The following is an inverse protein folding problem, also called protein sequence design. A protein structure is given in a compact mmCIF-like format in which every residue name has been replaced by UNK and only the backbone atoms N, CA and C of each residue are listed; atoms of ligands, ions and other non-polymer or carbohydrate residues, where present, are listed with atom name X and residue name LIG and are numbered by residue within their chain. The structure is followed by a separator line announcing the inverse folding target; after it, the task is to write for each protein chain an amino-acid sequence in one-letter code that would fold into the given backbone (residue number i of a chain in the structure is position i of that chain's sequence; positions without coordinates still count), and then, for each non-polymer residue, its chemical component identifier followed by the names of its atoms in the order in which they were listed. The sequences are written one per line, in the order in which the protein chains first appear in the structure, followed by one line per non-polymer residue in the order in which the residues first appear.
data_IF_838497568954
#
_entry.id   IF_838497568954
#
_cell.length_a   1.000
_cell.length_b   1.000
_cell.length_c   1.000
_cell.angle_alpha   90.00
_cell.angle_beta   90.00
_cell.angle_gamma   90.00
#
_symmetry.space_group_name_H-M   'P 1'
#
loop_
_entity.id
_entity.type
_entity.pdbx_description
1 polymer ?
#
# COMPACT_ATOMS: atom_id res chain seq x y z
N UNK A 1 -9.26 9.82 -5.98
CA UNK A 1 -8.64 7.76 -4.59
C UNK A 1 -8.46 8.19 -3.84
N UNK A 2 -8.66 7.80 -2.48
CA UNK A 2 -8.41 8.10 -1.12
C UNK A 2 -7.62 6.42 -1.08
N UNK A 3 -6.91 6.19 0.23
CA UNK A 3 -6.09 5.12 1.03
C UNK A 3 -7.22 4.74 1.44
N UNK A 4 -7.70 3.51 1.50
CA UNK A 4 -8.91 3.12 2.83
C UNK A 4 -7.92 1.58 2.89
N UNK A 5 -8.83 1.09 3.62
CA UNK A 5 -8.73 -0.47 4.25
C UNK A 5 -10.20 -1.28 3.08
N UNK A 6 -9.98 -2.59 2.77
CA UNK A 6 -10.99 -3.13 1.94
C UNK A 6 -10.86 -4.78 2.24
N UNK A 7 -11.95 -5.27 2.94
CA UNK A 7 -12.07 -6.83 2.97
C UNK A 7 -13.08 -7.73 1.81
N UNK A 8 -12.54 -8.18 1.39
CA UNK A 8 -13.02 -9.76 0.24
C UNK A 8 -12.99 -10.96 1.00
N UNK A 9 -13.98 -11.48 1.61
CA UNK A 9 -14.60 -12.70 1.96
C UNK A 9 -15.41 -13.98 0.73
N UNK A 10 -14.43 -14.77 0.98
CA UNK A 10 -14.92 -15.79 -0.34
C UNK A 10 -14.32 -16.49 0.77
N UNK A 11 -15.08 -18.28 1.07
CA UNK A 11 -14.12 -19.31 1.50
C UNK A 11 -12.86 -19.62 0.45
N UNK A 12 -12.01 -19.99 1.50
CA UNK A 12 -10.48 -20.25 1.13
C UNK A 12 -9.81 -18.77 0.28
N UNK A 13 -10.73 -17.81 0.49
CA UNK A 13 -9.82 -16.72 -0.17
C UNK A 13 -10.41 -15.58 0.51
N UNK A 14 -9.81 -15.03 1.81
CA UNK A 14 -10.18 -13.95 2.55
C UNK A 14 -9.39 -13.22 2.53
N UNK A 15 -9.08 -11.84 2.59
CA UNK A 15 -8.24 -11.06 2.42
C UNK A 15 -8.64 -9.90 2.88
N UNK A 16 -7.89 -9.10 3.80
CA UNK A 16 -7.14 -7.58 4.08
C UNK A 16 -6.45 -6.97 2.85
N UNK A 17 -7.23 -5.67 2.46
CA UNK A 17 -5.88 -4.98 1.62
C UNK A 17 -6.17 -3.39 1.89
N UNK A 18 -5.14 -2.85 2.05
CA UNK A 18 -5.02 -1.65 2.06
C UNK A 18 -4.37 -1.28 0.88
N UNK A 19 -4.39 0.96 1.33
CA UNK A 19 -3.46 1.59 0.23
C UNK A 19 -4.22 1.88 -1.03
N UNK A 20 -3.19 2.39 -2.41
CA UNK A 20 -3.92 3.16 -3.06
C UNK A 20 -4.35 2.11 -4.87
N UNK A 21 -5.04 1.77 -5.28
CA UNK A 21 -5.20 0.81 -5.99
C UNK A 21 -5.30 1.71 -7.40
N UNK A 22 -4.54 1.20 -8.71
CA UNK A 22 -5.00 1.87 -10.28
C UNK A 22 -4.62 3.30 -9.95
N UNK A 23 -4.15 4.16 -9.18
CA UNK A 23 -4.51 5.95 -9.12
C UNK A 23 -4.34 5.78 -10.60
N UNK A 24 -4.96 7.38 -10.95
CA UNK A 24 -5.12 7.94 -12.49
C UNK A 24 -3.63 8.61 -12.03
N UNK A 25 -3.29 8.54 -13.33
CA UNK A 25 -2.09 9.29 -13.68
C UNK A 25 -1.60 10.37 -12.55
N UNK A 26 -2.34 11.73 -12.02
CA UNK A 26 -2.12 12.83 -11.13
C UNK A 26 -1.50 12.24 -9.74
N UNK A 27 -2.61 11.33 -9.60
CA UNK A 27 -2.64 10.87 -7.76
C UNK A 27 -1.27 10.14 -7.77
N UNK A 28 -0.64 9.14 -8.72
CA UNK A 28 0.14 8.33 -8.80
C UNK A 28 1.63 9.60 -9.20
N UNK A 29 1.40 10.26 -9.80
CA UNK A 29 2.91 11.01 -9.67
C UNK A 29 3.05 11.67 -8.44
N UNK A 30 1.70 12.29 -7.31
CA UNK A 30 1.92 12.58 -6.55
C UNK A 30 2.64 11.56 -5.22
N UNK A 31 2.64 10.62 -5.16
CA UNK A 31 2.82 9.46 -4.48
C UNK A 31 4.29 9.21 -4.92
N UNK A 32 4.70 9.51 -6.42
CA UNK A 32 6.19 9.05 -7.01
C UNK A 32 6.85 10.29 -6.42
N UNK A 33 6.13 11.53 -6.51
CA UNK A 33 7.08 12.89 -5.86
C UNK A 33 7.41 13.16 -4.42
N UNK A 34 6.33 12.22 -3.68
CA UNK A 34 6.90 12.57 -2.68
C UNK A 34 8.05 10.97 -2.14
N UNK A 35 8.16 10.20 -2.42
CA UNK A 35 8.96 9.14 -2.49
C UNK A 35 10.03 9.80 -2.93
N UNK A 36 10.29 10.98 -4.04
CA UNK A 36 11.54 11.62 -3.80
C UNK A 36 11.69 12.48 -2.88
N UNK A 37 10.77 13.14 -2.69
CA UNK A 37 11.08 14.48 -1.76
C UNK A 37 11.19 14.36 -0.32
N UNK A 38 10.72 12.74 0.11
CA UNK A 38 10.99 12.38 1.59
C UNK A 38 11.21 11.10 1.54
N UNK A 39 12.48 10.39 1.15
CA UNK A 39 12.87 9.43 0.56
C UNK A 39 13.09 8.45 1.88
N UNK A 40 13.02 9.49 3.39
CA UNK A 40 13.09 8.71 4.64
C UNK A 40 11.50 8.66 5.06
N UNK A 41 10.48 8.65 4.96
CA UNK A 41 9.43 8.59 4.79
C UNK A 41 9.35 6.99 3.91
N UNK A 42 9.55 7.32 3.09
CA UNK A 42 9.13 6.14 2.33
C UNK A 42 10.02 4.96 2.94
N UNK A 43 11.27 4.98 3.06
CA UNK A 43 11.90 4.02 3.78
C UNK A 43 11.78 3.45 5.32
N UNK A 44 10.70 4.50 6.02
CA UNK A 44 10.63 3.83 7.13
C UNK A 44 9.08 2.98 7.05
N UNK A 45 8.02 3.41 6.04
CA UNK A 45 7.20 2.70 5.42
C UNK A 45 7.70 0.96 4.94
N UNK A 46 8.52 0.94 4.08
CA UNK A 46 9.25 -0.26 3.71
C UNK A 46 9.64 -1.37 4.39
N UNK A 47 9.92 -0.26 5.44
CA UNK A 47 11.02 -1.08 6.86
C UNK A 47 9.95 -1.55 7.32
N UNK A 48 8.89 -1.14 7.90
CA UNK A 48 7.37 -1.54 8.60
C UNK A 48 7.44 -3.05 8.13
N UNK A 49 6.48 -3.91 8.47
CA UNK A 49 6.32 -5.26 8.03
C UNK A 49 5.66 -5.51 6.92
N UNK A 50 5.14 -4.12 6.30
CA UNK A 50 4.55 -3.91 4.73
C UNK A 50 4.85 -4.64 3.57
N UNK A 51 4.09 -5.38 2.96
CA UNK A 51 4.61 -5.39 1.74
C UNK A 51 4.19 -4.83 0.61
N UNK A 52 4.49 -4.14 -0.05
CA UNK A 52 3.78 -3.68 -1.16
C UNK A 52 3.67 -3.82 -2.09
N UNK A 53 2.91 -4.43 -2.75
CA UNK A 53 2.51 -5.44 -3.92
C UNK A 53 1.54 -4.80 -4.88
N UNK A 54 1.17 -5.53 -6.34
CA UNK A 54 0.43 -4.70 -7.75
C UNK A 54 1.50 -4.59 -8.50
N UNK A 55 0.75 -4.07 -9.52
CA UNK A 55 1.32 -3.91 -11.10
C UNK A 55 2.59 -2.71 -11.23
N UNK A 56 3.74 -3.58 -11.86
CA UNK A 56 4.60 -2.36 -11.75
C UNK A 56 5.06 -2.32 -13.39
N UNK A 57 5.64 -0.94 -13.61
CA UNK A 57 6.06 -0.38 -15.17
C UNK A 57 7.59 -1.56 -15.66
N UNK A 58 7.94 -1.97 -16.66
CA UNK A 58 8.81 -2.64 -16.53
C UNK A 58 10.30 -1.90 -16.70
N UNK A 59 10.24 -0.38 -16.81
CA UNK A 59 11.15 0.27 -16.83
C UNK A 59 10.64 1.71 -16.04
N UNK A 60 12.42 2.19 -15.88
CA UNK A 60 11.99 3.54 -14.79
C UNK A 60 11.04 4.45 -15.86
N UNK A 61 9.87 5.22 -15.01
CA UNK A 61 9.32 6.03 -15.08
C UNK A 61 9.99 7.41 -15.78
N UNK A 62 9.42 7.82 -16.64
CA UNK A 62 9.65 9.46 -17.38
C UNK A 62 9.65 10.31 -16.36
N UNK A 63 10.72 11.03 -16.15
CA UNK A 63 10.76 12.22 -15.19
C UNK A 63 11.71 12.10 -13.70
N UNK A 64 11.89 10.56 -13.48
CA UNK A 64 12.93 10.28 -12.27
C UNK A 64 13.83 9.52 -12.47
N UNK A 65 14.78 9.97 -12.05
CA UNK A 65 16.31 8.99 -12.18
C UNK A 65 16.35 7.88 -12.16
N UNK A 66 17.12 7.37 -13.13
CA UNK A 66 16.98 5.44 -13.13
C UNK A 66 17.83 5.06 -12.17
N UNK A 67 18.62 5.87 -11.45
CA UNK A 67 19.73 5.70 -10.48
C UNK A 67 18.97 5.96 -8.69
N UNK A 68 17.86 6.20 -8.89
CA UNK A 68 16.97 6.15 -7.54
C UNK A 68 17.19 5.55 -6.42
N UNK A 69 17.42 5.70 -4.85
CA UNK A 69 17.16 4.65 -4.46
C UNK A 69 16.26 3.38 -4.11
N UNK A 70 15.22 4.18 -4.64
CA UNK A 70 13.56 3.78 -4.43
C UNK A 70 13.25 3.43 -6.28
N UNK A 71 14.03 3.22 -6.91
CA UNK A 71 13.35 3.20 -8.64
C UNK A 71 12.38 2.28 -8.33
N UNK A 72 12.54 0.93 -7.54
CA UNK A 72 11.83 -0.11 -7.67
C UNK A 72 10.26 0.19 -7.27
N UNK A 73 10.07 1.30 -6.24
CA UNK A 73 9.02 1.10 -6.07
C UNK A 73 8.57 2.67 -6.82
N UNK A 74 9.39 3.49 -7.41
CA UNK A 74 8.60 4.85 -8.88
C UNK A 74 8.05 3.91 -9.69
N UNK A 75 8.83 2.78 -9.96
CA UNK A 75 8.08 2.25 -11.33
C UNK A 75 6.47 1.32 -11.03
N UNK A 76 6.28 1.66 -9.18
CA UNK A 76 4.75 0.76 -9.09
C UNK A 76 3.59 2.09 -9.55
N UNK A 77 2.72 0.97 -10.46
CA UNK A 77 1.33 1.41 -10.43
C UNK A 77 0.48 1.41 -9.17
N UNK A 78 0.73 0.11 -8.64
CA UNK A 78 0.06 0.09 -7.39
C UNK A 78 0.99 0.48 -6.23
N UNK A 79 -0.39 1.01 -5.35
CA UNK A 79 0.34 1.28 -3.98
C UNK A 79 -0.55 0.65 -2.44
N UNK A 80 -0.26 -0.74 -2.97
CA UNK A 80 -1.10 -1.49 -2.40
C UNK A 80 -0.55 -2.76 -1.00
N UNK A 81 -0.90 -3.25 0.05
CA UNK A 81 -0.91 -4.36 0.92
C UNK A 81 -1.69 -5.35 1.37
N UNK A 82 -1.71 -6.56 1.76
CA UNK A 82 -2.53 -7.40 2.33
C UNK A 82 -2.32 -8.62 3.07
N UNK A 83 -3.50 -8.87 3.70
CA UNK A 83 -3.32 -9.89 4.66
C UNK A 83 -4.15 -10.67 4.40
N UNK A 84 -4.04 -12.20 4.22
CA UNK A 84 -5.10 -13.44 4.04
C UNK A 84 -5.15 -13.88 5.19
N UNK A 85 -6.84 -13.91 5.07
CA UNK A 85 -7.17 -14.97 6.44
C UNK A 85 -7.35 -16.66 5.99
N UNK A 86 -7.42 -17.69 6.53
CA UNK A 86 -8.08 -19.14 6.59
C UNK A 86 -9.15 -19.26 6.94
N UNK A 87 -10.13 -19.64 6.55
CA UNK A 87 -11.12 -19.91 7.11
C UNK A 87 -11.59 -20.33 8.46
N UNK A 88 -11.19 -20.95 9.16
CA UNK A 88 -11.33 -20.96 10.42
C UNK A 88 -11.03 -20.28 11.19
N UNK A 89 -10.29 -18.95 11.03
CA UNK A 89 -9.76 -17.84 11.65
C UNK A 89 -11.18 -16.94 11.44
N UNK A 90 -11.32 -17.01 9.81
CA UNK A 90 -12.91 -15.92 9.45
C UNK A 90 -14.60 -16.60 10.25
N UNK A 91 -13.99 -17.74 10.74
CA UNK A 91 -15.36 -17.85 11.30
C UNK A 91 -14.99 -17.87 12.98
N UNK A 92 -13.69 -17.47 13.82
CA UNK A 92 -13.67 -17.42 15.01
C UNK A 92 -14.34 -16.24 15.80
N UNK A 93 -14.55 -15.86 16.72
CA UNK A 93 -15.21 -15.13 17.47
C UNK A 93 -14.10 -14.11 17.62
N UNK A 94 -12.95 -14.60 17.23
CA UNK A 94 -11.68 -13.25 17.48
C UNK A 94 -11.14 -12.31 16.20
N UNK A 95 -11.94 -12.98 14.88
CA UNK A 95 -11.80 -12.91 13.88
C UNK A 95 -11.76 -11.19 13.22
N UNK A 96 -12.65 -10.41 14.09
CA UNK A 96 -12.69 -8.73 13.69
C UNK A 96 -11.21 -8.33 14.68
N UNK A 97 -10.93 -8.85 15.71
CA UNK A 97 -9.52 -8.36 16.56
C UNK A 97 -8.35 -8.53 15.63
N UNK A 98 -8.21 -10.05 14.57
CA UNK A 98 -7.15 -10.26 13.85
C UNK A 98 -7.33 -9.53 12.34
N UNK A 99 -8.56 -8.82 12.26
CA UNK A 99 -8.83 -8.15 11.01
C UNK A 99 -8.03 -6.86 11.43
N UNK A 100 -8.55 -6.15 12.37
CA UNK A 100 -7.74 -5.06 13.29
C UNK A 100 -6.46 -4.87 13.67
N UNK A 101 -5.96 -5.83 13.82
CA UNK A 101 -4.67 -6.06 14.17
C UNK A 101 -4.02 -6.22 12.79
N UNK A 102 -4.32 -6.71 11.34
CA UNK A 102 -3.94 -6.63 10.00
C UNK A 102 -3.90 -5.38 9.46
N UNK A 103 -5.36 -4.80 9.77
CA UNK A 103 -5.24 -3.23 8.93
C UNK A 103 -4.17 -2.16 9.93
N UNK A 104 -4.04 -2.26 11.09
CA UNK A 104 -2.90 -1.58 12.05
C UNK A 104 -1.55 -1.89 11.62
N UNK A 105 -1.04 -3.29 10.86
CA UNK A 105 0.10 -3.33 10.32
C UNK A 105 0.17 -3.01 9.36
N UNK A 106 -0.85 -2.36 8.70
CA UNK A 106 -0.87 -1.69 7.21
C UNK A 106 -1.05 -0.34 7.45
N UNK A 107 -1.24 0.04 8.30
CA UNK A 107 -1.36 2.00 8.04
C UNK A 107 -0.11 3.21 8.16
N UNK A 108 0.95 2.34 8.51
CA UNK A 108 2.16 3.49 7.56
C UNK A 108 2.03 3.39 6.28
N UNK A 109 1.21 2.71 5.46
CA UNK A 109 1.02 2.81 4.08
C UNK A 109 0.08 3.64 3.82
N UNK A 110 -1.30 3.69 4.24
CA UNK A 110 -1.86 4.39 4.28
C UNK A 110 -1.70 5.61 4.90
N UNK A 111 -1.08 6.00 5.81
CA UNK A 111 -0.58 7.45 6.03
C UNK A 111 -0.08 8.32 5.46
N UNK A 112 1.00 7.14 4.53
CA UNK A 112 2.00 7.56 3.73
C UNK A 112 1.56 8.35 2.44
N UNK A 113 0.44 7.39 2.22
CA UNK A 113 -0.40 7.59 0.92
C UNK A 113 -1.26 9.28 1.24
N UNK A 114 -2.10 8.71 1.92
CA UNK A 114 -2.89 10.39 2.36
C UNK A 114 -2.35 11.12 2.37
N UNK A 115 -1.42 11.23 2.89
CA UNK A 115 -0.29 12.95 2.93
C UNK A 115 0.14 13.12 1.76
N UNK A 116 0.65 11.91 0.65
CA UNK A 116 0.57 12.45 0.00
C UNK A 116 -0.01 13.42 -1.76
N UNK A 117 -1.09 12.75 -1.09
CA UNK A 117 -2.18 13.48 -2.09
C UNK A 117 -3.15 14.47 -1.40
N UNK A 118 -2.73 14.73 0.15
CA UNK A 118 -3.05 15.85 0.66
C UNK A 118 -4.55 15.83 1.61
N UNK A 119 -4.83 14.28 1.85
CA UNK A 119 -5.94 13.79 3.01
C UNK A 119 -5.69 13.25 4.14
N UNK A 120 -6.43 13.55 5.15
CA UNK A 120 -6.53 13.27 6.31
C UNK A 120 -6.24 11.44 6.67
N UNK A 121 -5.32 11.32 7.42
CA UNK A 121 -5.62 10.09 7.83
C UNK A 121 -4.87 9.77 9.81
#
# INVERSE_FOLDING_TARGET
MAPGYYLHMQSGETMAHSGVWHPDAPILKKIRDRIVDEPDAWRKVIRSRVAVEGDSLKRPPPGYDPNHPFIQDLRRKDFVSSRSFRDHQVTSPQFLDSFIEACESMDPLNRFLAGAIGLPW
#
